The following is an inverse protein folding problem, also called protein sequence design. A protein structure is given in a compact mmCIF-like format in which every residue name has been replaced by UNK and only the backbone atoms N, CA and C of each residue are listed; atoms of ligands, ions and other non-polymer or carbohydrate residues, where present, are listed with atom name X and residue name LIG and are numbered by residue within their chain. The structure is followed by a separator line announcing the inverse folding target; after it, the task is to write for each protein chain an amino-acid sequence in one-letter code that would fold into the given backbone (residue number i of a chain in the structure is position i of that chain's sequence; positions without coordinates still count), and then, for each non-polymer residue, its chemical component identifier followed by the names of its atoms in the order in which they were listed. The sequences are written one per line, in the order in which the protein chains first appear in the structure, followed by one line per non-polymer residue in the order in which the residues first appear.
data_IF_398761526829
#
_entry.id   IF_398761526829
#
_cell.length_a   1.000
_cell.length_b   1.000
_cell.length_c   1.000
_cell.angle_alpha   90.00
_cell.angle_beta   90.00
_cell.angle_gamma   90.00
#
_symmetry.space_group_name_H-M   'P 1'
#
loop_
_entity.id
_entity.type
_entity.pdbx_description
1 polymer ?
#
# COMPACT_ATOMS: atom_id res chain seq x y z
N UNK A 1 -7.04 -8.10 26.99
CA UNK A 1 -6.60 -7.28 25.75
C UNK A 1 -5.57 -7.63 24.98
N UNK A 2 -6.17 -8.42 23.68
CA UNK A 2 -4.76 -9.05 23.07
C UNK A 2 -3.97 -8.01 22.42
N UNK A 3 -3.25 -7.98 22.75
CA UNK A 3 -1.68 -7.27 22.27
C UNK A 3 -1.50 -7.54 20.81
N UNK A 4 -1.43 -6.49 20.09
CA UNK A 4 -0.79 -7.15 18.87
C UNK A 4 0.50 -7.58 18.63
N UNK A 5 1.08 -8.84 18.51
CA UNK A 5 1.91 -8.95 17.90
C UNK A 5 2.08 -9.35 16.26
N UNK A 6 3.12 -8.11 16.07
CA UNK A 6 3.80 -8.34 14.38
C UNK A 6 3.76 -9.38 14.56
N UNK A 7 3.24 -10.55 13.74
CA UNK A 7 3.91 -11.53 13.48
C UNK A 7 5.16 -11.88 12.36
N UNK A 8 4.64 -11.01 11.08
CA UNK A 8 5.43 -10.98 10.10
C UNK A 8 4.76 -9.18 9.36
N UNK A 9 6.10 -8.90 8.92
CA UNK A 9 5.87 -7.35 8.11
C UNK A 9 6.85 -7.40 7.09
N UNK A 10 6.35 -6.73 6.10
CA UNK A 10 6.91 -6.61 4.59
C UNK A 10 6.79 -5.15 3.86
N UNK A 11 7.72 -4.28 3.08
CA UNK A 11 7.65 -3.45 2.94
C UNK A 11 6.73 -4.07 1.26
N UNK A 12 5.48 -3.51 0.43
CA UNK A 12 4.88 -3.31 -0.95
C UNK A 12 4.70 -2.65 -1.62
N UNK A 13 4.91 -2.67 -2.93
CA UNK A 13 5.17 -1.33 -3.90
C UNK A 13 4.28 -1.58 -4.71
N UNK A 14 3.73 -0.44 -5.06
CA UNK A 14 3.05 -0.10 -6.20
C UNK A 14 3.70 0.69 -7.29
N UNK A 15 4.60 0.18 -8.27
CA UNK A 15 4.78 1.14 -9.40
C UNK A 15 4.33 1.96 -10.28
N UNK A 16 4.24 3.52 -10.20
CA UNK A 16 3.65 4.17 -11.11
C UNK A 16 4.47 3.96 -12.50
N UNK A 17 4.07 2.91 -13.30
CA UNK A 17 4.33 2.68 -14.82
C UNK A 17 4.28 3.94 -15.85
N UNK A 18 5.31 4.25 -17.03
CA UNK A 18 4.54 5.50 -17.32
C UNK A 18 3.57 6.31 -16.86
N UNK A 19 3.56 7.42 -17.46
CA UNK A 19 2.63 8.67 -17.68
C UNK A 19 1.16 8.91 -16.72
N UNK A 20 2.21 9.18 -15.44
CA UNK A 20 0.91 9.54 -14.32
C UNK A 20 -0.14 10.29 -14.96
N UNK A 21 -1.65 9.73 -14.83
CA UNK A 21 -2.74 10.37 -15.24
C UNK A 21 -4.11 9.76 -14.22
N UNK A 22 -5.07 11.01 -13.78
CA UNK A 22 -5.85 10.78 -12.77
C UNK A 22 -7.04 9.44 -13.84
N UNK A 23 -7.52 8.80 -12.78
CA UNK A 23 -8.04 7.53 -12.48
C UNK A 23 -7.46 6.27 -13.44
N UNK A 24 -6.27 5.88 -13.10
CA UNK A 24 -5.17 5.24 -13.52
C UNK A 24 -4.56 4.69 -12.43
N UNK A 25 -4.94 3.30 -12.48
CA UNK A 25 -4.72 1.89 -11.23
C UNK A 25 -3.34 1.08 -11.53
N UNK A 26 -2.89 1.01 -10.87
CA UNK A 26 -1.48 0.34 -10.13
C UNK A 26 -1.56 -0.34 -9.56
N UNK A 27 -1.32 -1.86 -10.27
CA UNK A 27 -1.43 -2.79 -9.01
C UNK A 27 -0.52 -2.55 -8.22
N UNK A 28 -0.34 -3.56 -6.90
CA UNK A 28 0.92 -4.17 -6.19
C UNK A 28 1.85 -4.65 -7.05
N UNK A 29 2.93 -4.06 -6.81
CA UNK A 29 3.74 -5.14 -7.60
C UNK A 29 4.44 -6.74 -6.80
N UNK A 30 4.42 -7.90 -7.71
CA UNK A 30 4.22 -9.08 -7.27
C UNK A 30 5.68 -9.08 -6.28
N UNK A 31 5.06 -10.20 -5.34
CA UNK A 31 5.89 -10.95 -4.24
C UNK A 31 6.06 -12.05 -4.45
N UNK A 32 6.59 -12.90 -5.02
CA UNK A 32 6.53 -13.96 -4.86
C UNK A 32 6.58 -15.14 -4.21
N UNK A 33 6.92 -14.69 -2.37
CA UNK A 33 6.50 -15.16 -1.70
C UNK A 33 5.02 -14.62 -0.74
N UNK A 34 4.58 -13.57 -1.10
CA UNK A 34 3.40 -13.62 -0.74
C UNK A 34 1.63 -13.76 -1.58
N UNK A 35 2.54 -13.92 -2.84
CA UNK A 35 1.49 -14.42 -3.98
C UNK A 35 1.39 -15.37 -4.03
N UNK A 36 2.30 -16.42 -3.64
CA UNK A 36 2.10 -17.95 -4.05
C UNK A 36 1.23 -18.46 -2.59
N UNK A 37 1.98 -17.88 -1.56
CA UNK A 37 1.35 -18.70 0.29
C UNK A 37 -0.07 -17.79 0.33
N UNK A 38 -0.57 -16.81 -0.38
CA UNK A 38 -1.82 -15.92 0.30
C UNK A 38 -1.03 -15.68 1.87
N UNK A 39 -1.83 -14.12 2.15
CA UNK A 39 -1.74 -13.78 2.95
C UNK A 39 -2.81 -12.97 3.87
N UNK A 40 -3.14 -13.56 4.90
CA UNK A 40 -3.99 -13.32 5.77
C UNK A 40 -3.49 -11.58 6.06
N UNK A 41 -4.27 -10.70 5.72
CA UNK A 41 -3.71 -8.94 5.80
C UNK A 41 -4.76 -8.81 7.41
N UNK A 42 -4.10 -8.35 8.06
CA UNK A 42 -4.62 -7.79 9.48
C UNK A 42 -3.90 -6.06 9.79
N UNK A 43 -3.44 -5.55 9.37
CA UNK A 43 -3.02 -4.35 9.58
C UNK A 43 -2.20 -3.74 8.03
N UNK A 44 -2.34 -2.24 7.94
CA UNK A 44 -1.40 -1.86 6.87
C UNK A 44 -1.03 -0.34 7.64
N UNK A 45 0.33 0.06 7.17
CA UNK A 45 0.82 1.84 6.60
C UNK A 45 1.80 1.82 5.54
N UNK A 46 1.38 3.19 5.39
CA UNK A 46 2.15 4.04 3.97
C UNK A 46 3.06 4.55 4.60
N UNK A 47 4.02 4.98 3.55
CA UNK A 47 5.15 5.68 3.95
C UNK A 47 5.30 6.28 2.69
N UNK A 48 6.03 7.98 2.77
CA UNK A 48 6.13 9.05 2.32
C UNK A 48 8.00 9.24 2.09
N UNK A 49 7.67 9.87 1.29
CA UNK A 49 9.60 10.21 1.26
C UNK A 49 10.11 11.17 2.32
N UNK A 50 9.17 11.43 3.09
CA UNK A 50 9.80 12.15 4.18
C UNK A 50 9.70 11.37 5.26
N UNK A 51 9.46 10.35 5.26
CA UNK A 51 9.70 8.94 6.42
C UNK A 51 10.29 7.94 5.82
N UNK A 52 10.14 7.49 4.34
CA UNK A 52 11.20 6.58 3.42
C UNK A 52 11.53 7.25 2.06
N UNK A 53 13.13 7.49 1.80
CA UNK A 53 13.09 8.44 0.54
C UNK A 53 13.44 7.53 -0.60
N UNK A 54 13.69 6.12 -0.32
CA UNK A 54 13.90 4.92 -1.64
C UNK A 54 12.81 3.78 -0.67
N UNK A 55 12.73 3.03 -2.16
CA UNK A 55 12.10 1.39 -1.35
C UNK A 55 13.53 0.63 -1.84
N UNK A 56 13.46 -0.26 -1.71
CA UNK A 56 14.81 -1.29 -1.45
C UNK A 56 14.99 -1.63 -2.68
N UNK A 57 14.81 -1.32 -4.11
CA UNK A 57 14.81 -1.46 -5.37
C UNK A 57 16.03 -0.30 -5.55
N UNK A 58 15.44 0.80 -5.33
CA UNK A 58 16.24 2.28 -4.90
C UNK A 58 15.23 3.11 -5.58
N UNK A 59 14.63 3.03 -6.53
CA UNK A 59 12.89 4.10 -6.54
C UNK A 59 12.71 4.83 -5.76
N UNK A 60 12.08 6.01 -6.27
CA UNK A 60 12.28 7.21 -5.42
C UNK A 60 10.54 6.74 -4.48
N UNK A 61 10.10 6.82 -3.54
CA UNK A 61 8.86 7.13 -2.61
C UNK A 61 8.15 8.18 -3.14
N UNK A 62 6.94 8.31 -3.19
CA UNK A 62 6.16 9.78 -3.61
C UNK A 62 6.57 10.01 -2.49
N UNK A 63 6.48 11.94 -3.30
CA UNK A 63 6.72 13.24 -2.44
C UNK A 63 5.52 13.17 -0.95
N UNK A 64 5.56 13.44 -0.16
CA UNK A 64 4.52 14.09 0.97
C UNK A 64 3.22 14.43 0.65
N UNK A 65 3.73 15.94 -0.53
CA UNK A 65 2.91 16.36 -1.01
C UNK A 65 1.91 15.68 -1.75
N UNK A 66 2.05 14.83 -2.55
CA UNK A 66 1.27 14.22 -3.49
C UNK A 66 0.88 12.93 -3.19
N UNK A 67 1.19 12.28 -1.77
CA UNK A 67 0.32 11.29 -1.20
C UNK A 67 -1.19 11.59 -1.03
N UNK A 68 -1.63 13.14 -1.37
CA UNK A 68 -3.07 13.42 -1.08
C UNK A 68 -3.81 12.99 -2.40
N UNK A 69 -2.87 12.81 -3.45
CA UNK A 69 -3.14 12.55 -4.86
C UNK A 69 -3.89 10.78 -5.09
N UNK A 70 -3.63 10.22 -4.09
CA UNK A 70 -3.23 8.58 -4.16
C UNK A 70 -4.10 7.65 -3.34
N UNK A 71 -5.04 6.88 -3.66
CA UNK A 71 -5.81 6.37 -2.82
C UNK A 71 -5.86 4.45 -3.14
N UNK A 72 -5.73 3.77 -1.96
CA UNK A 72 -5.97 2.46 -1.85
C UNK A 72 -7.18 1.90 -2.18
N UNK A 73 -7.14 0.43 -2.77
CA UNK A 73 -8.22 0.13 -2.95
C UNK A 73 -7.61 -1.88 -2.79
N UNK A 74 -7.86 -2.62 -1.47
CA UNK A 74 -7.55 -3.91 -1.57
C UNK A 74 -8.60 -4.57 -1.52
N UNK A 75 -8.93 -5.96 -2.22
CA UNK A 75 -9.17 -7.21 -2.61
C UNK A 75 -8.68 -8.20 -1.82
N UNK A 76 -10.18 -9.14 -1.23
CA UNK A 76 -9.75 -10.31 -1.13
C UNK A 76 -9.40 -11.35 -2.05
N UNK A 77 -9.46 -12.59 -2.02
CA UNK A 77 -9.46 -13.86 -2.81
C UNK A 77 -11.12 -14.07 -3.57
N UNK A 78 -12.13 -13.81 -3.29
CA UNK A 78 -12.75 -13.82 -4.67
C UNK A 78 -13.51 -12.27 -4.86
N UNK A 79 -11.98 -11.34 -4.86
CA UNK A 79 -12.52 -10.13 -5.36
C UNK A 79 -12.92 -9.44 -5.26
N UNK A 80 -13.59 -9.25 -4.52
CA UNK A 80 -13.98 -8.39 -3.31
C UNK A 80 -13.72 -7.21 -2.97
N UNK A 81 -13.86 -5.80 -3.22
CA UNK A 81 -13.07 -4.51 -2.44
C UNK A 81 -13.73 -4.05 -1.04
N UNK A 82 -12.54 -5.03 -0.51
CA UNK A 82 -12.86 -4.47 1.21
C UNK A 82 -12.50 -3.81 1.77
N UNK A 83 -11.11 -2.93 1.56
CA UNK A 83 -11.15 -1.56 1.35
C UNK A 83 -11.22 -1.02 -0.02
N UNK A 84 -12.35 0.35 -0.13
CA UNK A 84 -11.90 1.04 -1.05
C UNK A 84 -11.38 2.23 -1.45
N UNK A 85 -10.92 3.04 -2.50
CA UNK A 85 -10.47 3.90 -2.04
C UNK A 85 -9.92 4.64 -0.81
N UNK A 86 -9.54 3.85 0.12
CA UNK A 86 -8.62 4.73 1.32
C UNK A 86 -7.67 5.78 1.03
N UNK A 87 -7.65 6.59 1.44
CA UNK A 87 -6.76 7.88 1.45
C UNK A 87 -5.06 6.91 1.66
N UNK A 88 -4.17 7.82 0.99
CA UNK A 88 -2.84 6.96 1.27
C UNK A 88 -2.76 7.70 1.93
N UNK A 89 -2.78 9.18 2.34
CA UNK A 89 -2.14 9.82 3.23
C UNK A 89 -2.47 9.56 4.85
N UNK A 90 -4.12 8.93 4.79
CA UNK A 90 -4.64 8.26 6.29
C UNK A 90 -3.98 7.21 6.40
N UNK A 91 -2.94 6.60 5.42
CA UNK A 91 -2.03 5.52 6.21
C UNK A 91 -0.92 5.82 7.07
N UNK A 92 -0.29 6.65 6.96
CA UNK A 92 0.95 7.17 7.23
C UNK A 92 0.72 7.74 8.94
N UNK A 93 1.72 6.93 9.41
CA UNK A 93 2.00 6.58 10.48
C UNK A 93 2.01 7.98 11.39
N UNK A 94 3.15 8.68 10.96
CA UNK A 94 3.47 10.46 11.67
C UNK A 94 2.06 11.20 11.04
N UNK A 95 1.43 11.08 10.85
CA UNK A 95 -0.16 11.81 10.35
C UNK A 95 -1.28 11.41 11.60
N UNK A 96 -1.17 10.29 11.69
CA UNK A 96 -2.18 9.99 12.94
C UNK A 96 -1.99 9.42 14.28
N UNK A 97 -0.87 10.41 14.61
CA UNK A 97 -0.58 10.25 16.19
C UNK A 97 0.22 8.89 16.36
N UNK A 98 0.98 8.08 15.41
CA UNK A 98 1.86 7.18 15.52
C UNK A 98 0.79 5.65 15.55
N UNK A 99 -0.52 5.82 15.47
CA UNK A 99 -1.18 4.92 15.12
C UNK A 99 -1.10 3.88 13.79
N UNK A 100 -1.48 2.76 13.52
CA UNK A 100 -1.49 2.05 12.69
C UNK A 100 -3.05 1.49 12.14
N UNK A 101 -3.27 1.21 10.98
CA UNK A 101 -4.50 0.97 10.98
C UNK A 101 -4.76 -0.36 10.87
N UNK A 102 -5.84 -0.99 11.40
CA UNK A 102 -5.99 -2.04 11.27
C UNK A 102 -7.33 -2.57 11.08
N UNK A 103 -7.64 -4.52 9.92
CA UNK A 103 -8.44 -4.55 8.80
C UNK A 103 -8.97 -5.86 10.04
N UNK A 104 -10.06 -5.67 9.82
CA UNK A 104 -10.87 -7.28 9.47
C UNK A 104 -9.56 -8.55 9.07
N UNK A 105 -9.33 -9.68 9.61
CA UNK A 105 -8.54 -10.23 9.18
C UNK A 105 -9.06 -10.92 7.85
N UNK A 106 -8.61 -10.82 6.54
CA UNK A 106 -9.18 -11.39 5.21
C UNK A 106 -7.87 -11.99 4.18
N UNK A 107 -8.23 -12.44 3.68
CA UNK A 107 -6.95 -13.36 2.90
C UNK A 107 -7.18 -12.23 1.38
N UNK A 108 -5.92 -12.08 0.84
CA UNK A 108 -5.43 -11.10 -0.01
C UNK A 108 -5.46 -11.87 -1.32
N UNK A 109 -5.74 -11.10 -2.40
CA UNK A 109 -4.99 -11.16 -4.02
C UNK A 109 -4.26 -10.00 -4.52
N UNK A 110 -3.31 -10.42 -3.50
CA UNK A 110 -1.56 -8.99 -3.86
C UNK A 110 -2.03 -8.41 -5.29
N UNK A 111 -1.66 -9.02 -6.22
CA UNK A 111 -1.92 -8.91 -7.45
C UNK A 111 -2.93 -7.98 -7.94
N UNK A 112 -4.14 -8.12 -7.51
CA UNK A 112 -5.28 -7.31 -8.10
C UNK A 112 -5.72 -6.52 -6.79
N UNK A 113 -4.65 -6.47 -5.44
CA UNK A 113 -5.02 -4.81 -5.14
C UNK A 113 -4.38 -3.60 -5.62
N UNK A 114 -4.84 -2.34 -5.51
CA UNK A 114 -3.89 -1.77 -6.31
C UNK A 114 -4.24 -0.21 -5.66
N UNK A 115 -3.15 0.60 -6.36
CA UNK A 115 -3.09 2.05 -5.91
C UNK A 115 -4.08 2.78 -7.42
N UNK A 116 -4.99 3.92 -6.48
CA UNK A 116 -5.51 4.82 -7.92
C UNK A 116 -5.15 6.30 -7.66
N UNK A 117 -4.51 7.10 -8.94
CA UNK A 117 -4.38 8.19 -8.97
C UNK A 117 -5.35 8.89 -8.81
N UNK A 118 -6.02 9.88 -8.04
CA UNK A 118 -7.25 10.75 -8.15
C UNK A 118 -6.32 12.35 -8.59
N UNK A 119 -5.33 12.54 -8.29
CA UNK A 119 -4.45 13.49 -8.92
C UNK A 119 -2.88 13.60 -9.28
N UNK A 120 -2.47 13.53 -10.33
CA UNK A 120 -1.58 13.49 -11.07
C UNK A 120 -0.09 14.48 -10.95
N UNK A 121 -0.24 15.90 -9.99
CA UNK A 121 0.53 16.74 -9.95
C UNK A 121 1.68 15.92 -8.90
N UNK A 122 2.96 16.34 -9.38
CA UNK A 122 4.07 15.85 -8.83
C UNK A 122 4.48 14.88 -8.41
N UNK A 123 3.51 13.81 -9.46
CA UNK A 123 3.78 12.00 -9.57
C UNK A 123 4.93 11.83 -11.15
N UNK A 124 5.98 11.17 -10.90
CA UNK A 124 6.91 10.91 -11.92
C UNK A 124 6.70 9.49 -12.30
N UNK A 125 6.84 8.80 -13.65
CA UNK A 125 7.37 7.72 -14.00
C UNK A 125 8.33 6.95 -13.11
N UNK A 126 8.45 5.70 -12.73
CA UNK A 126 9.04 4.96 -11.52
C UNK A 126 9.19 4.96 -9.97
N UNK A 127 8.18 6.44 -9.86
CA UNK A 127 7.77 6.52 -8.48
C UNK A 127 7.04 5.42 -8.14
N UNK A 128 7.32 4.62 -6.57
CA UNK A 128 6.64 3.78 -5.72
C UNK A 128 5.60 4.31 -4.95
N UNK A 129 4.22 4.08 -4.89
CA UNK A 129 3.62 4.15 -3.67
C UNK A 129 3.70 3.05 -2.94
N UNK A 130 4.87 3.14 -1.39
CA UNK A 130 4.75 1.89 -0.83
C UNK A 130 4.47 2.05 0.57
N UNK A 131 3.77 0.61 0.80
CA UNK A 131 3.41 0.33 2.41
C UNK A 131 3.91 -0.47 3.27
N UNK A 132 3.55 -0.98 4.32
CA UNK A 132 4.34 -1.98 4.85
C UNK A 132 2.54 -3.01 4.91
N UNK A 133 2.62 -3.75 5.06
CA UNK A 133 1.62 -4.90 5.07
C UNK A 133 1.95 -5.66 6.72
N UNK A 134 0.86 -5.41 7.58
CA UNK A 134 1.21 -6.61 8.55
C UNK A 134 0.41 -7.73 8.72
N UNK A 135 0.72 -9.07 8.37
CA UNK A 135 0.20 -10.53 7.97
C UNK A 135 0.85 -11.92 8.85
N UNK A 136 -0.20 -12.21 8.12
CA UNK A 136 0.21 -13.57 8.32
C UNK A 136 -0.25 -15.17 7.33
N UNK A 137 0.87 -15.71 7.24
CA UNK A 137 0.53 -16.72 5.76
C UNK A 137 -0.84 -18.24 6.34
N UNK A 138 -1.52 -18.25 5.18
CA UNK A 138 -2.49 -19.28 5.66
C UNK A 138 -1.97 -20.42 5.83
#
# INVERSE_FOLDING_TARGET
MNNIIVKQSQLVTATFDGTPTVNRRYKFDDIPNLSRNNIILYGIEAYSAAQLVKAADGSDVIAAADTLGVTVTLKDNQNNEFVYQMPYFNLIRSNNGGFVILLEPKIINLTDCYVQINSALGLADGDKAVFNFYYDFV
#
